data_IF_621768715369
#
_entry.id   IF_621768715369
#
_cell.length_a   1.000
_cell.length_b   1.000
_cell.length_c   1.000
_cell.angle_alpha   90.00
_cell.angle_beta   90.00
_cell.angle_gamma   90.00
#
_symmetry.space_group_name_H-M   'P 1'
#
loop_
_entity.id
_entity.type
_entity.pdbx_description
1 polymer ?
#
# COMPACT_ATOMS: atom_id res chain seq x y z
N UNK A 1 -21.58 19.30 -11.02
CA UNK A 1 -21.80 19.43 -9.66
C UNK A 1 -21.06 18.28 -9.28
N UNK A 2 -20.07 18.97 -8.40
CA UNK A 2 -18.75 17.90 -7.83
C UNK A 2 -19.11 17.10 -7.20
N UNK A 3 -18.20 15.58 -7.81
CA UNK A 3 -18.59 14.87 -6.36
C UNK A 3 -17.83 14.72 -5.07
N UNK A 4 -18.51 14.93 -4.51
CA UNK A 4 -17.34 15.26 -3.23
C UNK A 4 -16.58 13.74 -2.82
N UNK A 5 -15.43 14.12 -2.86
CA UNK A 5 -14.45 13.31 -3.14
C UNK A 5 -14.66 11.92 -2.16
N UNK A 6 -14.80 10.35 -1.95
CA UNK A 6 -14.69 9.76 -1.08
C UNK A 6 -13.42 9.64 -0.57
N UNK A 7 -12.36 10.44 -0.74
CA UNK A 7 -10.97 10.41 -0.51
C UNK A 7 -10.73 10.69 1.22
N UNK A 8 -10.54 10.03 2.26
CA UNK A 8 -9.93 10.99 3.51
C UNK A 8 -8.99 11.98 3.32
N UNK A 9 -8.87 13.08 3.78
CA UNK A 9 -8.07 13.92 4.08
C UNK A 9 -6.77 13.52 4.45
N UNK A 10 -5.71 14.07 4.16
CA UNK A 10 -4.17 13.35 4.34
C UNK A 10 -4.13 12.94 5.40
N UNK A 11 -4.32 14.07 6.67
CA UNK A 11 -4.12 13.87 8.14
C UNK A 11 -5.04 12.35 8.58
N UNK A 12 -6.01 12.23 8.34
CA UNK A 12 -6.98 11.07 8.69
C UNK A 12 -6.36 9.71 8.19
N UNK A 13 -5.72 9.95 6.65
CA UNK A 13 -4.68 8.77 6.12
C UNK A 13 -3.84 8.23 7.03
N UNK A 14 -2.61 9.43 7.32
CA UNK A 14 -1.90 9.30 8.10
C UNK A 14 -2.45 8.96 9.75
N UNK A 15 -3.05 9.53 10.00
CA UNK A 15 -3.60 8.72 11.65
C UNK A 15 -3.92 7.56 11.07
N UNK A 16 -4.94 7.04 10.53
CA UNK A 16 -5.34 5.19 10.16
C UNK A 16 -3.78 4.71 9.63
N UNK A 17 -2.88 5.32 9.46
CA UNK A 17 -1.96 4.18 8.83
C UNK A 17 -1.12 4.22 10.13
N UNK A 18 -0.86 5.17 10.84
CA UNK A 18 -0.12 4.83 12.45
C UNK A 18 -0.66 4.33 14.02
N UNK A 19 -2.19 4.32 13.52
CA UNK A 19 -2.71 2.95 14.29
C UNK A 19 -2.52 1.37 13.99
N UNK A 20 -2.72 1.60 12.24
CA UNK A 20 -2.57 0.10 11.95
C UNK A 20 -1.09 -0.15 12.21
N UNK A 21 -0.46 0.39 12.20
CA UNK A 21 1.19 0.27 12.79
C UNK A 21 1.24 0.16 14.42
N UNK A 22 0.51 0.56 15.23
CA UNK A 22 0.47 0.56 16.61
C UNK A 22 -0.39 -1.01 16.79
N UNK A 23 -0.73 -1.12 15.84
CA UNK A 23 -1.82 -2.66 16.11
C UNK A 23 -1.13 -3.57 15.47
N UNK A 24 0.14 -3.86 15.05
CA UNK A 24 0.75 -4.38 13.86
C UNK A 24 0.35 -4.65 13.37
N UNK A 25 -0.68 -4.12 12.55
CA UNK A 25 -1.49 -4.80 10.93
C UNK A 25 -0.17 -4.71 9.92
N UNK A 26 0.33 -3.51 9.93
CA UNK A 26 1.36 -2.61 8.99
C UNK A 26 2.32 -2.60 9.92
N UNK A 27 3.25 -3.64 8.87
CA UNK A 27 4.64 -3.69 9.61
C UNK A 27 5.79 -2.62 8.93
N UNK A 28 5.43 -1.46 9.77
CA UNK A 28 6.44 -0.38 9.04
C UNK A 28 8.10 0.19 10.31
N UNK A 29 8.98 0.62 9.64
CA UNK A 29 9.61 1.08 11.03
C UNK A 29 11.26 1.84 10.97
N UNK A 30 12.01 2.46 11.35
CA UNK A 30 13.02 3.28 11.00
C UNK A 30 13.86 2.60 9.98
N UNK A 31 14.24 3.08 9.01
CA UNK A 31 15.60 2.71 7.95
C UNK A 31 16.82 3.60 8.06
N UNK A 32 17.77 3.15 7.77
CA UNK A 32 18.90 4.41 7.29
C UNK A 32 19.58 4.33 5.70
N UNK A 33 19.56 5.62 5.65
CA UNK A 33 20.02 5.54 3.87
C UNK A 33 21.57 5.73 3.55
N UNK A 34 22.12 5.00 2.52
CA UNK A 34 23.37 5.50 2.06
C UNK A 34 23.37 5.80 0.86
N UNK A 35 23.05 6.79 0.40
CA UNK A 35 23.51 7.79 -0.91
C UNK A 35 24.87 7.04 -1.62
N UNK A 36 24.73 6.91 -2.98
CA UNK A 36 26.07 6.44 -4.24
C UNK A 36 26.48 7.19 -5.31
N UNK A 37 27.26 7.61 -5.76
CA UNK A 37 26.72 8.22 -6.99
C UNK A 37 27.87 7.06 -8.52
N UNK A 38 26.95 6.54 -8.94
CA UNK A 38 27.64 5.71 -9.82
C UNK A 38 27.94 6.17 -11.18
N UNK A 39 28.77 7.02 -11.62
CA UNK A 39 29.11 7.52 -12.42
C UNK A 39 27.87 8.93 -13.01
N UNK A 40 27.65 9.44 -12.06
CA UNK A 40 26.49 10.70 -12.70
C UNK A 40 24.91 10.00 -12.06
N UNK A 41 24.90 8.34 -11.75
CA UNK A 41 23.78 7.75 -11.55
C UNK A 41 23.83 8.15 -10.07
N UNK A 42 23.01 9.12 -8.93
CA UNK A 42 22.40 8.94 -7.92
C UNK A 42 21.34 7.20 -7.29
N UNK A 43 22.61 6.96 -6.85
CA UNK A 43 21.63 5.36 -6.22
C UNK A 43 21.13 5.62 -4.45
N UNK A 44 20.19 5.44 -4.13
CA UNK A 44 19.51 5.30 -2.57
C UNK A 44 19.46 3.75 -2.28
N UNK A 45 20.60 3.94 -0.89
CA UNK A 45 19.96 2.63 -0.88
C UNK A 45 19.55 2.66 0.97
N UNK A 46 17.92 2.26 0.75
CA UNK A 46 17.44 2.00 2.32
C UNK A 46 17.34 0.33 2.60
N UNK A 47 18.40 0.34 4.46
CA UNK A 47 18.32 -0.40 4.84
C UNK A 47 16.92 -0.43 5.92
N UNK A 48 16.03 -1.10 5.80
CA UNK A 48 14.89 -1.75 6.82
C UNK A 48 15.24 -2.80 7.54
N UNK A 49 15.75 -3.01 8.48
CA UNK A 49 15.87 -4.24 9.89
C UNK A 49 14.72 -4.71 9.64
N UNK A 50 13.47 -4.19 9.82
CA UNK A 50 11.82 -5.18 10.46
C UNK A 50 11.65 -5.63 9.11
N UNK A 51 11.82 -5.73 8.05
CA UNK A 51 11.81 -6.71 6.78
C UNK A 51 12.49 -8.34 6.87
N UNK A 52 13.65 -8.06 7.91
CA UNK A 52 13.75 -9.23 8.54
C UNK A 52 12.66 -10.25 9.00
N UNK A 53 11.44 -9.87 9.61
CA UNK A 53 10.33 -9.86 10.20
C UNK A 53 9.24 -10.69 9.10
N UNK A 54 9.18 -10.11 7.21
CA UNK A 54 8.54 -10.62 6.44
C UNK A 54 9.05 -11.73 6.36
N UNK A 55 7.51 -12.51 5.90
CA UNK A 55 7.95 -13.80 5.18
C UNK A 55 8.63 -13.83 3.71
N UNK A 56 10.02 -14.47 3.93
CA UNK A 56 10.61 -14.82 2.53
C UNK A 56 10.24 -15.93 1.29
N UNK A 57 9.06 -16.65 1.63
CA UNK A 57 8.85 -18.06 0.90
C UNK A 57 7.70 -17.99 0.65
N UNK A 58 7.47 -18.21 -0.63
CA UNK A 58 6.03 -18.47 -1.03
C UNK A 58 4.93 -19.86 -0.07
N UNK A 59 4.16 -19.31 0.17
CA UNK A 59 3.45 -20.09 1.11
C UNK A 59 4.02 -20.61 2.37
N UNK A 60 4.90 -19.44 2.95
CA UNK A 60 5.23 -19.43 4.32
C UNK A 60 4.20 -18.88 4.87
N UNK A 61 3.73 -19.32 6.15
CA UNK A 61 2.70 -18.59 7.01
C UNK A 61 2.81 -17.53 7.89
N UNK A 62 2.40 -16.87 7.84
CA UNK A 62 2.20 -14.77 8.50
C UNK A 62 2.75 -16.14 10.13
N UNK A 63 3.29 -14.87 10.48
CA UNK A 63 4.37 -15.48 11.73
C UNK A 63 2.49 -15.15 12.70
N UNK A 64 2.15 -15.93 13.55
CA UNK A 64 1.20 -16.61 14.64
C UNK A 64 0.34 -14.70 15.39
N UNK A 65 1.51 -14.05 15.57
CA UNK A 65 1.07 -12.75 15.66
C UNK A 65 0.11 -11.87 14.38
N UNK A 66 0.32 -12.36 13.30
CA UNK A 66 -0.56 -11.61 12.22
C UNK A 66 -2.15 -13.17 11.56
N UNK A 67 -2.11 -13.25 12.52
CA UNK A 67 -3.19 -14.58 12.47
C UNK A 67 -4.24 -14.83 13.17
N UNK A 68 -4.41 -13.24 13.61
CA UNK A 68 -5.82 -12.82 14.35
C UNK A 68 -7.38 -12.60 13.42
N UNK A 69 -7.87 -13.63 13.76
CA UNK A 69 -9.09 -13.83 13.30
C UNK A 69 -9.74 -13.67 11.95
N UNK A 70 -10.08 -14.66 11.11
CA UNK A 70 -10.33 -14.51 9.73
C UNK A 70 -9.45 -13.79 8.77
N UNK A 71 -8.53 -15.17 8.39
CA UNK A 71 -7.72 -15.03 7.01
C UNK A 71 -8.70 -14.25 6.14
N UNK A 72 -8.95 -13.12 5.77
CA UNK A 72 -9.64 -12.23 4.75
C UNK A 72 -8.68 -12.12 3.32
N UNK A 73 -8.80 -13.04 2.24
CA UNK A 73 -7.96 -12.18 0.83
C UNK A 73 -8.86 -11.03 0.67
N UNK A 74 -8.27 -10.08 0.08
CA UNK A 74 -8.21 -8.71 -0.65
C UNK A 74 -9.65 -8.79 -1.10
N UNK A 75 -10.29 -9.72 -2.10
CA UNK A 75 -11.29 -10.08 -3.05
C UNK A 75 -11.25 -12.10 -3.42
N UNK A 76 -12.12 -12.17 -4.08
CA UNK A 76 -12.56 -13.17 -4.15
C UNK A 76 -11.27 -14.19 -5.76
N UNK A 77 -10.80 -13.33 -6.03
CA UNK A 77 -9.65 -13.69 -7.05
C UNK A 77 -7.78 -13.35 -6.61
N UNK A 78 -7.81 -12.75 -5.44
CA UNK A 78 -6.91 -12.12 -5.12
C UNK A 78 -6.07 -13.02 -4.48
N UNK A 79 -4.84 -13.26 -4.38
CA UNK A 79 -3.76 -13.68 -3.66
C UNK A 79 -3.01 -12.75 -2.44
N UNK A 80 -3.54 -11.53 -2.27
CA UNK A 80 -3.47 -10.75 -1.17
C UNK A 80 -4.02 -11.07 -0.17
N UNK A 81 -3.13 -10.57 0.86
CA UNK A 81 -3.85 -10.19 1.72
C UNK A 81 -4.28 -9.15 2.47
N UNK A 82 -5.69 -9.06 3.32
CA UNK A 82 -6.19 -8.39 3.93
C UNK A 82 -6.74 -8.75 5.30
N UNK A 83 -6.01 -8.55 6.15
CA UNK A 83 -6.54 -8.92 7.38
C UNK A 83 -7.17 -7.67 8.29
N UNK A 84 -6.86 -6.10 7.71
CA UNK A 84 -8.01 -5.24 8.28
C UNK A 84 -8.59 -4.49 7.25
N UNK A 85 -9.95 -4.32 7.24
CA UNK A 85 -10.63 -3.45 6.35
C UNK A 85 -10.56 -2.37 6.10
N UNK A 86 -9.76 -1.50 7.20
CA UNK A 86 -9.13 -0.22 7.58
C UNK A 86 -7.90 0.15 6.80
N UNK A 87 -7.01 -1.48 6.48
CA UNK A 87 -6.15 -1.14 4.80
C UNK A 87 -6.78 -0.36 3.45
N UNK A 88 -7.81 -0.60 3.40
CA UNK A 88 -8.70 -0.16 2.55
C UNK A 88 -8.99 1.28 2.47
N UNK A 89 -8.50 2.67 1.85
CA UNK A 89 -8.96 3.84 2.39
C UNK A 89 -9.86 4.45 1.38
N UNK A 90 -10.29 3.90 -0.23
CA UNK A 90 -11.03 4.63 -0.56
C UNK A 90 -11.16 3.87 -2.06
N UNK A 91 -12.31 3.95 -3.06
CA UNK A 91 -12.36 3.24 -4.50
C UNK A 91 -12.01 4.94 -5.08
N UNK A 92 -10.94 4.50 -6.15
CA UNK A 92 -10.58 5.55 -7.22
C UNK A 92 -11.04 5.15 -8.44
N UNK A 93 -11.43 5.92 -9.45
CA UNK A 93 -12.17 5.81 -10.46
C UNK A 93 -13.07 4.38 -10.89
N UNK A 94 -14.08 4.35 -9.57
CA UNK A 94 -15.06 2.97 -9.61
C UNK A 94 -14.15 2.05 -9.77
N UNK A 95 -12.91 1.74 -10.16
CA UNK A 95 -12.10 0.83 -10.46
C UNK A 95 -11.62 0.18 -9.72
N UNK A 96 -10.71 0.91 -8.74
CA UNK A 96 -9.30 0.65 -8.00
C UNK A 96 -10.10 0.57 -7.14
N UNK A 97 -9.21 -0.13 -5.97
CA UNK A 97 -9.19 0.57 -3.93
C UNK A 97 -7.41 0.93 -4.26
N UNK A 98 -7.62 2.02 -3.16
CA UNK A 98 -7.09 3.00 -2.85
C UNK A 98 -6.14 1.86 -1.14
N UNK A 99 -5.01 1.54 -1.24
CA UNK A 99 -5.17 0.83 0.10
C UNK A 99 -3.49 1.21 0.31
N UNK A 100 -3.23 0.88 1.76
CA UNK A 100 -1.77 1.08 2.99
C UNK A 100 -1.30 -0.81 2.14
N UNK A 101 -0.04 -0.20 2.20
CA UNK A 101 0.87 -1.69 1.72
C UNK A 101 1.05 -2.07 3.19
N UNK A 102 1.04 -3.27 3.20
CA UNK A 102 1.15 -4.02 5.13
C UNK A 102 2.70 -3.92 5.11
N UNK A 103 3.87 -3.93 4.09
CA UNK A 103 4.99 -4.62 4.26
C UNK A 103 5.81 -2.95 3.31
N UNK A 104 5.66 -2.03 4.22
CA UNK A 104 5.84 -0.77 3.84
C UNK A 104 7.35 -0.12 4.20
N UNK A 105 8.32 0.27 3.32
CA UNK A 105 9.19 1.10 3.78
C UNK A 105 8.82 2.54 4.00
N UNK A 106 8.12 3.57 3.03
CA UNK A 106 7.73 4.81 3.56
C UNK A 106 6.30 4.87 3.96
N UNK A 107 5.72 6.09 4.89
CA UNK A 107 4.97 6.24 5.67
C UNK A 107 4.05 7.55 5.04
N UNK A 108 2.99 6.88 4.88
CA UNK A 108 2.41 5.60 4.15
C UNK A 108 3.24 5.60 3.20
N UNK A 109 3.11 4.12 1.97
CA UNK A 109 3.27 3.26 1.01
C UNK A 109 1.66 3.05 0.59
N UNK A 110 1.51 3.32 -0.53
CA UNK A 110 0.05 2.18 -1.51
C UNK A 110 0.58 1.54 -2.22
N UNK A 111 -0.74 0.94 -2.34
CA UNK A 111 -1.11 -0.14 -3.48
C UNK A 111 -2.51 0.56 -4.40
N UNK A 112 -2.75 0.57 -5.32
CA UNK A 112 -3.64 0.47 -6.35
C UNK A 112 -4.32 -1.39 -6.51
N UNK A 113 -5.36 -1.61 -6.36
CA UNK A 113 -5.73 -2.93 -6.46
C UNK A 113 -7.28 -2.74 -7.20
N UNK A 114 -7.26 -3.57 -8.45
CA UNK A 114 -8.43 -4.22 -9.00
C UNK A 114 -9.92 -4.42 -8.12
N UNK A 115 -10.63 -3.65 -8.10
CA UNK A 115 -11.69 -3.96 -7.27
C UNK A 115 -12.35 -5.40 -7.54
N UNK A 116 -12.15 -5.52 -9.06
CA UNK A 116 -12.48 -7.25 -9.60
C UNK A 116 -11.86 -8.53 -8.61
N UNK A 117 -10.44 -7.85 -8.34
CA UNK A 117 -9.49 -9.24 -8.20
C UNK A 117 -9.02 -9.91 -8.61
N UNK A 118 -9.38 -10.02 -10.21
CA UNK A 118 -9.11 -10.52 -11.10
C UNK A 118 -7.99 -10.54 -12.16
N UNK A 119 -7.84 -9.23 -12.26
CA UNK A 119 -6.27 -9.21 -13.10
C UNK A 119 -4.93 -9.27 -12.91
N UNK A 120 -4.28 -9.73 -13.14
CA UNK A 120 -2.32 -10.31 -13.32
C UNK A 120 -1.80 -9.25 -13.11
N UNK A 121 -0.90 -9.45 -12.00
CA UNK A 121 0.25 -8.07 -12.54
C UNK A 121 1.46 -8.34 -14.04
N UNK A 122 0.78 -9.23 -14.56
CA UNK A 122 1.36 -8.89 -16.11
C UNK A 122 0.70 -8.80 -17.20
N UNK A 123 -0.31 -8.51 -16.98
CA UNK A 123 -1.42 -7.77 -17.96
C UNK A 123 -1.18 -6.45 -18.34
N UNK A 124 -1.08 -5.83 -18.93
CA UNK A 124 -0.16 -4.78 -19.40
C UNK A 124 -1.72 -3.68 -18.74
N UNK A 125 -1.23 -2.30 -18.89
CA UNK A 125 -2.00 -1.30 -17.61
C UNK A 125 -2.84 -0.60 -19.32
N UNK A 126 -4.15 -0.57 -18.62
CA UNK A 126 -5.32 -0.08 -19.51
C UNK A 126 -5.79 1.66 -18.81
N UNK A 127 -6.36 2.50 -19.97
CA UNK A 127 -7.12 3.37 -19.32
C UNK A 127 -7.93 3.85 -18.00
N UNK A 128 -7.93 2.52 -17.56
CA UNK A 128 -8.79 2.72 -16.45
C UNK A 128 -7.61 2.73 -14.99
N UNK A 129 -6.39 1.87 -15.01
CA UNK A 129 -5.46 2.22 -14.36
C UNK A 129 -4.85 3.42 -13.60
N UNK A 130 -4.92 4.15 -15.30
CA UNK A 130 -3.66 5.27 -15.30
C UNK A 130 -4.77 6.30 -14.79
N UNK A 131 -6.21 6.49 -15.08
CA UNK A 131 -6.61 7.28 -14.50
C UNK A 131 -7.11 6.94 -12.90
N UNK A 132 -6.58 5.94 -12.52
CA UNK A 132 -6.92 5.70 -11.00
C UNK A 132 -5.54 6.23 -10.34
N UNK A 133 -4.55 6.07 -10.88
CA UNK A 133 -3.29 6.56 -10.66
C UNK A 133 -3.51 7.97 -10.87
N UNK A 134 -3.74 8.58 -11.64
CA UNK A 134 -4.14 10.28 -11.49
C UNK A 134 -4.61 10.76 -10.69
N UNK A 135 -6.03 10.23 -10.53
CA UNK A 135 -6.79 10.29 -9.34
C UNK A 135 -5.73 10.54 -7.63
N UNK A 136 -5.20 9.28 -7.43
CA UNK A 136 -4.39 9.29 -6.40
C UNK A 136 -3.53 10.55 -6.75
N UNK A 137 -2.19 10.73 -7.05
CA UNK A 137 -1.38 11.45 -7.53
C UNK A 137 -2.22 13.35 -7.31
N UNK A 138 -3.82 13.18 -7.28
CA UNK A 138 -4.16 14.60 -7.62
C UNK A 138 -4.89 14.74 -5.95
N UNK A 139 -4.76 13.84 -4.88
CA UNK A 139 -5.17 13.61 -3.29
C UNK A 139 -4.11 14.91 -2.86
N UNK A 140 -5.00 16.05 -2.67
CA UNK A 140 -4.26 17.10 -1.92
C UNK A 140 -3.32 16.66 -0.65
N UNK A 141 -2.27 17.21 -0.66
CA UNK A 141 -1.29 16.94 0.34
C UNK A 141 -0.31 15.82 -0.31
N UNK A 142 -1.11 14.50 -0.50
CA UNK A 142 -0.24 13.57 -0.67
C UNK A 142 0.26 13.34 -1.76
N UNK A 143 -0.58 13.52 -2.86
CA UNK A 143 -0.03 13.32 -4.55
C UNK A 143 1.01 14.86 -4.40
N UNK A 144 0.81 15.72 -3.90
CA UNK A 144 1.53 16.98 -4.44
C UNK A 144 2.67 17.14 -3.37
N UNK A 145 3.11 15.75 -2.98
CA UNK A 145 4.66 15.76 -2.48
C UNK A 145 5.76 14.30 -3.02
N UNK A 146 5.02 13.88 -3.96
CA UNK A 146 5.72 12.54 -4.55
C UNK A 146 6.29 12.99 -5.53
#
# INVERSE_FOLDING_TARGET
>A
MATQSTIPPKEDIIAAFDQLVTDGVILYGPYRTIERDADGYPLEFRICPIFTKKPHTIGAKLDRTFATTGETIWGPGSDLYCPDPRMKIAVLNQTHDLAFNMFCVDRPQFLLLTLDSWRRQDELLDGDDFEAALQMLRIPGLGDEL
#
